data_IF_306258113507
#
_entry.id   IF_306258113507
#
_cell.length_a   1.000
_cell.length_b   1.000
_cell.length_c   1.000
_cell.angle_alpha   90.00
_cell.angle_beta   90.00
_cell.angle_gamma   90.00
#
_symmetry.space_group_name_H-M   'P 1'
#
loop_
_entity.id
_entity.type
_entity.pdbx_description
1 polymer ?
#
# COMPACT_ATOMS: atom_id res chain seq x y z
N UNK A 1 -20.50 22.75 5.83
CA UNK A 1 -19.83 21.69 6.63
C UNK A 1 -18.69 21.95 6.40
N UNK A 2 -17.79 21.39 6.95
CA UNK A 2 -16.29 21.56 7.28
C UNK A 2 -15.88 20.18 6.48
N UNK A 3 -15.28 20.48 5.05
CA UNK A 3 -14.88 19.37 4.60
C UNK A 3 -13.04 18.92 5.27
N UNK A 4 -13.44 17.25 5.62
CA UNK A 4 -12.18 17.00 6.55
C UNK A 4 -11.18 16.27 4.65
N UNK A 5 -10.19 16.69 5.30
CA UNK A 5 -8.82 16.66 4.24
C UNK A 5 -8.67 15.07 3.97
N UNK A 6 -8.60 14.74 2.64
CA UNK A 6 -8.39 13.73 2.14
C UNK A 6 -7.36 12.42 2.78
N UNK A 7 -7.52 11.61 3.62
CA UNK A 7 -6.24 10.44 3.62
C UNK A 7 -6.01 9.61 2.79
N UNK A 8 -4.69 9.49 2.60
CA UNK A 8 -3.86 8.11 1.70
C UNK A 8 -3.64 7.30 2.78
N UNK A 9 -3.74 6.01 2.66
CA UNK A 9 -3.90 4.95 3.96
C UNK A 9 -1.96 4.69 3.51
N UNK A 10 -0.97 4.52 4.27
CA UNK A 10 0.00 3.99 3.95
C UNK A 10 -0.47 1.80 3.98
N UNK A 11 1.20 1.22 3.27
CA UNK A 11 0.44 -0.23 3.02
C UNK A 11 0.25 -0.68 4.31
N UNK A 12 1.37 -0.19 5.74
CA UNK A 12 1.15 -1.00 7.21
C UNK A 12 -0.41 -0.68 7.33
N UNK A 13 -1.04 0.59 7.11
CA UNK A 13 -2.37 0.67 7.74
C UNK A 13 -3.45 0.10 7.02
N UNK A 14 -3.39 -0.05 5.66
CA UNK A 14 -3.75 -1.18 4.48
C UNK A 14 -3.95 -2.45 5.09
N UNK A 15 -2.85 -3.18 5.34
CA UNK A 15 -2.45 -4.66 5.98
C UNK A 15 -3.15 -4.60 7.14
N UNK A 16 -3.09 -3.61 8.25
CA UNK A 16 -4.00 -4.02 9.56
C UNK A 16 -5.66 -3.86 9.01
N UNK A 17 -6.17 -2.98 8.33
CA UNK A 17 -7.26 -3.10 7.44
C UNK A 17 -7.91 -4.57 7.48
N UNK A 18 -6.98 -5.11 6.24
CA UNK A 18 -7.18 -6.63 6.06
C UNK A 18 -6.98 -7.82 6.96
N UNK A 19 -6.11 -7.56 8.16
CA UNK A 19 -5.97 -8.33 9.02
C UNK A 19 -7.00 -8.40 9.98
N UNK A 20 -7.55 -7.24 10.67
CA UNK A 20 -9.33 -7.35 11.10
C UNK A 20 -10.32 -7.86 10.41
N UNK A 21 -9.78 -7.15 9.06
CA UNK A 21 -11.44 -8.02 7.94
C UNK A 21 -11.35 -9.52 8.36
N UNK A 22 -9.60 -9.94 8.00
CA UNK A 22 -9.72 -11.41 8.33
C UNK A 22 -10.13 -12.11 9.36
N UNK A 23 -9.98 -11.43 10.33
CA UNK A 23 -10.27 -11.56 11.73
C UNK A 23 -12.18 -11.81 12.07
N UNK A 24 -12.57 -11.12 11.34
CA UNK A 24 -13.81 -10.88 11.29
C UNK A 24 -14.78 -9.55 11.70
N UNK A 25 -13.59 -8.87 11.84
CA UNK A 25 -14.16 -7.33 12.61
C UNK A 25 -15.37 -6.58 11.64
N UNK A 26 -16.03 -6.66 12.37
CA UNK A 26 -17.05 -5.42 11.27
C UNK A 26 -16.60 -4.06 10.84
N UNK A 27 -17.00 -3.39 9.61
CA UNK A 27 -16.54 -2.34 9.04
C UNK A 27 -16.05 -1.03 9.59
N UNK A 28 -17.24 -1.13 10.95
CA UNK A 28 -17.66 0.45 11.40
C UNK A 28 -16.72 -0.47 12.49
N UNK A 29 -16.10 -0.96 13.10
CA UNK A 29 -15.05 -1.28 14.10
C UNK A 29 -13.18 -1.31 13.62
N UNK A 30 -13.39 -1.46 12.28
CA UNK A 30 -12.29 -1.11 11.51
C UNK A 30 -11.77 0.31 11.32
N UNK A 31 -12.90 1.05 11.06
CA UNK A 31 -13.29 2.19 10.47
C UNK A 31 -12.92 3.06 12.18
N UNK A 32 -13.71 2.66 13.17
CA UNK A 32 -13.30 3.63 14.21
C UNK A 32 -11.81 3.79 14.87
N UNK A 33 -10.92 2.52 14.45
CA UNK A 33 -9.43 2.26 14.88
C UNK A 33 -8.43 3.50 13.61
N UNK A 34 -9.05 3.94 12.73
CA UNK A 34 -8.43 5.10 11.84
C UNK A 34 -9.48 6.82 12.22
N UNK A 35 -10.29 6.66 12.75
CA UNK A 35 -11.07 8.19 13.31
C UNK A 35 -12.00 8.07 11.79
N UNK A 36 -12.21 7.11 11.58
CA UNK A 36 -12.96 7.33 9.84
C UNK A 36 -14.41 6.81 9.37
N UNK A 37 -15.27 7.22 8.68
CA UNK A 37 -16.18 6.76 8.07
C UNK A 37 -16.03 5.30 7.30
N UNK A 38 -17.12 4.50 7.84
CA UNK A 38 -16.24 2.92 6.97
C UNK A 38 -16.63 2.53 5.48
N UNK A 39 -17.32 3.52 4.57
CA UNK A 39 -17.16 3.50 3.18
C UNK A 39 -15.93 3.97 2.62
N UNK A 40 -14.94 4.33 3.37
CA UNK A 40 -13.45 4.57 2.99
C UNK A 40 -12.57 3.14 3.15
N UNK A 41 -13.23 1.95 4.09
CA UNK A 41 -12.49 1.08 4.08
C UNK A 41 -13.27 0.12 3.61
N UNK A 42 -14.65 0.27 3.09
CA UNK A 42 -15.24 -0.99 1.82
C UNK A 42 -14.64 -0.30 0.68
N UNK A 43 -14.77 0.53 0.43
CA UNK A 43 -14.05 0.76 -0.85
C UNK A 43 -12.17 0.17 -1.06
N UNK A 44 -11.87 0.19 -0.39
CA UNK A 44 -10.14 -0.34 -0.35
C UNK A 44 -10.28 -2.23 -0.12
N UNK A 45 -11.72 -2.43 0.31
CA UNK A 45 -12.10 -4.12 0.14
C UNK A 45 -12.70 -4.66 -0.86
N UNK A 46 -13.41 -3.64 -1.00
CA UNK A 46 -14.45 -4.49 -2.33
C UNK A 46 -13.62 -3.63 -3.61
N UNK A 47 -12.54 -3.38 -3.92
CA UNK A 47 -11.52 -2.79 -4.93
C UNK A 47 -10.89 -4.18 -5.15
N UNK A 48 -10.82 -5.35 -4.36
CA UNK A 48 -10.62 -6.98 -4.64
C UNK A 48 -11.34 -7.66 -4.11
N UNK A 49 -13.04 -7.80 -4.12
CA UNK A 49 -14.03 -8.75 -4.20
C UNK A 49 -13.80 -9.33 -2.43
N UNK A 50 -13.09 -8.14 -1.40
CA UNK A 50 -12.71 -9.31 -0.20
C UNK A 50 -11.79 -10.14 -0.20
N UNK A 51 -11.13 -9.65 -0.94
CA UNK A 51 -9.48 -10.98 -0.92
C UNK A 51 -8.44 -10.04 -1.13
N UNK A 52 -7.33 -9.90 -0.21
CA UNK A 52 -6.36 -9.23 0.67
C UNK A 52 -5.26 -9.34 -1.20
N UNK A 53 -5.07 -8.11 -1.48
CA UNK A 53 -3.90 -8.52 -2.99
C UNK A 53 -2.83 -9.02 -2.33
N UNK A 54 -1.97 -9.32 -3.59
CA UNK A 54 -0.68 -9.77 -3.13
C UNK A 54 -0.01 -8.45 -2.73
N UNK A 55 1.32 -8.43 -2.18
CA UNK A 55 2.21 -7.05 -1.66
C UNK A 55 3.20 -7.43 -3.00
N UNK A 56 3.05 -5.83 -3.89
CA UNK A 56 3.52 -5.63 -4.93
C UNK A 56 5.07 -5.13 -4.54
N UNK A 57 5.59 -6.16 -5.19
CA UNK A 57 6.90 -6.57 -5.06
C UNK A 57 7.89 -6.41 -6.62
N UNK A 58 9.32 -5.66 -6.57
CA UNK A 58 9.77 -5.45 -7.99
C UNK A 58 10.03 -6.80 -8.24
N UNK A 59 10.18 -6.80 -9.79
CA UNK A 59 10.90 -8.34 -10.05
C UNK A 59 12.36 -8.65 -9.84
N UNK A 60 12.42 -9.68 -9.83
CA UNK A 60 14.04 -10.13 -9.07
C UNK A 60 14.93 -10.14 -10.54
N UNK A 61 14.58 -9.32 -12.06
CA UNK A 61 14.86 -9.05 -13.06
C UNK A 61 15.13 -7.46 -12.88
N UNK A 62 14.54 -6.92 -11.78
CA UNK A 62 14.67 -5.11 -11.58
C UNK A 62 15.96 -5.05 -11.12
N UNK A 63 16.79 -3.53 -11.52
CA UNK A 63 18.13 -3.05 -11.03
C UNK A 63 17.56 -2.63 -9.64
N UNK A 64 18.70 -3.27 -8.52
CA UNK A 64 18.82 -2.94 -7.03
C UNK A 64 19.25 -1.42 -7.52
N UNK A 65 19.08 -0.90 -6.32
CA UNK A 65 19.16 0.51 -6.08
C UNK A 65 20.98 0.41 -6.51
N UNK A 66 21.92 -0.03 -5.73
CA UNK A 66 23.03 -0.27 -6.01
C UNK A 66 23.38 -0.79 -7.55
N UNK A 67 23.20 -1.67 -8.12
CA UNK A 67 23.12 -2.01 -9.47
C UNK A 67 23.20 -0.49 -10.46
N UNK A 68 22.08 0.17 -10.39
CA UNK A 68 21.60 1.25 -10.87
C UNK A 68 22.99 2.43 -10.72
N UNK A 69 23.71 2.19 -9.92
CA UNK A 69 24.55 3.50 -9.34
C UNK A 69 25.23 2.86 -9.64
N UNK A 70 26.25 1.64 -10.30
CA UNK A 70 27.42 1.13 -10.06
C UNK A 70 27.19 1.27 -11.82
N UNK A 71 26.20 1.10 -12.89
CA UNK A 71 26.05 1.15 -13.94
C UNK A 71 25.92 2.49 -14.22
N UNK A 72 25.26 3.49 -14.02
CA UNK A 72 25.28 5.04 -13.63
C UNK A 72 26.66 5.81 -13.75
N UNK A 73 27.45 5.29 -12.53
CA UNK A 73 29.15 5.36 -13.07
C UNK A 73 29.94 4.86 -13.81
N UNK A 74 29.77 3.82 -14.10
CA UNK A 74 30.44 2.85 -15.31
C UNK A 74 30.57 4.06 -16.00
N UNK A 75 28.99 4.36 -16.72
CA UNK A 75 28.45 4.52 -17.96
C UNK A 75 29.41 6.33 -18.20
N UNK A 76 29.57 7.39 -16.46
CA UNK A 76 30.02 8.46 -16.56
C UNK A 76 31.41 8.19 -17.13
N UNK A 77 32.31 7.49 -16.41
CA UNK A 77 33.56 7.11 -16.72
C UNK A 77 33.91 6.49 -18.14
N UNK A 78 32.70 5.76 -18.65
CA UNK A 78 33.20 5.62 -20.41
C UNK A 78 33.35 3.86 -20.44
N UNK A 79 33.24 3.15 -19.34
CA UNK A 79 33.10 1.79 -19.26
C UNK A 79 32.08 1.35 -20.13
N UNK A 80 31.76 1.43 -21.19
CA UNK A 80 30.64 0.68 -22.03
C UNK A 80 30.78 -0.61 -22.53
#
# INVERSE_FOLDING_TARGET
MKQRPRIYYTESQKYLMWDRWKKGDSLHQIAQLFDRHHPSIHRILSETGGIRPTQRRRSKLALTLTEREELSRALVIGNS
#
